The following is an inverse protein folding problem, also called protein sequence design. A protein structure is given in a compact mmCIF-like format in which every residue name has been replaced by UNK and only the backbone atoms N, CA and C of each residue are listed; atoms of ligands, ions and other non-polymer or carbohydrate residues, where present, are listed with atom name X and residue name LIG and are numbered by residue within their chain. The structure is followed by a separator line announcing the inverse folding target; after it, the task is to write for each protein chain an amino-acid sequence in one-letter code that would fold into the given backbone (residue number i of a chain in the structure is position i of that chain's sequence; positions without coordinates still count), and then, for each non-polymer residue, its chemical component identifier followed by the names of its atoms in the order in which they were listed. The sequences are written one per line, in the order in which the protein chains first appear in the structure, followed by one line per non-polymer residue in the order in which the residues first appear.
data_IF_330903685497
#
_entry.id   IF_330903685497
#
_cell.length_a   1.000
_cell.length_b   1.000
_cell.length_c   1.000
_cell.angle_alpha   90.00
_cell.angle_beta   90.00
_cell.angle_gamma   90.00
#
_symmetry.space_group_name_H-M   'P 1'
#
loop_
_entity.id
_entity.type
_entity.pdbx_description
1 polymer ?
#
# COMPACT_ATOMS: atom_id res chain seq x y z
N UNK A 1 31.68 -24.57 -3.80
CA UNK A 1 30.69 -25.37 -4.75
C UNK A 1 29.72 -24.18 -3.74
N UNK A 2 28.90 -23.96 -4.67
CA UNK A 2 27.52 -22.89 -4.89
C UNK A 2 27.01 -22.64 -5.72
N UNK A 3 26.33 -23.37 -6.70
CA UNK A 3 25.78 -22.93 -7.97
C UNK A 3 24.57 -22.70 -8.04
N UNK A 4 25.20 -21.11 -8.11
CA UNK A 4 24.27 -19.88 -8.44
C UNK A 4 23.43 -20.12 -9.91
N UNK A 5 22.66 -20.74 -10.06
CA UNK A 5 22.11 -20.62 -11.34
C UNK A 5 20.51 -20.59 -11.25
N UNK A 6 19.95 -19.37 -11.86
CA UNK A 6 18.55 -18.74 -11.35
C UNK A 6 17.12 -20.17 -11.14
N UNK A 7 16.07 -19.89 -10.05
CA UNK A 7 15.39 -20.29 -10.51
C UNK A 7 14.25 -20.80 -11.98
N UNK A 8 14.12 -22.13 -11.87
CA UNK A 8 13.67 -22.46 -13.49
C UNK A 8 12.26 -21.48 -13.48
N UNK A 9 12.54 -20.79 -14.84
CA UNK A 9 10.99 -20.90 -15.38
C UNK A 9 9.76 -21.46 -15.55
N UNK A 10 8.93 -21.46 -15.33
CA UNK A 10 7.87 -22.23 -15.19
C UNK A 10 7.68 -22.57 -16.92
N UNK A 11 8.18 -24.37 -17.03
CA UNK A 11 7.38 -24.67 -18.47
C UNK A 11 6.12 -24.43 -18.67
N UNK A 12 5.13 -24.17 -20.15
CA UNK A 12 4.11 -23.94 -20.83
C UNK A 12 3.17 -24.88 -19.57
N UNK A 13 3.20 -26.02 -19.72
CA UNK A 13 2.53 -26.99 -19.14
C UNK A 13 2.36 -27.11 -17.60
N UNK A 14 3.51 -26.69 -17.00
CA UNK A 14 3.36 -26.33 -15.37
C UNK A 14 2.94 -24.90 -15.10
N UNK A 15 2.90 -24.15 -16.13
CA UNK A 15 2.05 -22.87 -16.38
C UNK A 15 0.80 -22.86 -16.27
N UNK A 16 0.10 -23.68 -16.67
CA UNK A 16 -0.83 -24.12 -17.99
C UNK A 16 -1.38 -25.29 -16.87
N UNK A 17 -0.73 -26.09 -15.76
CA UNK A 17 -1.44 -26.58 -14.84
C UNK A 17 -1.66 -25.59 -13.55
N UNK A 18 -0.71 -25.00 -13.21
CA UNK A 18 -0.74 -23.67 -12.31
C UNK A 18 -2.26 -22.82 -12.46
N UNK A 19 -2.15 -22.55 -13.45
CA UNK A 19 -3.93 -21.88 -13.84
C UNK A 19 -4.80 -22.12 -13.83
N UNK A 20 -4.94 -23.32 -14.06
CA UNK A 20 -5.82 -24.47 -14.14
C UNK A 20 -6.20 -24.29 -12.55
N UNK A 21 -5.02 -24.86 -11.40
CA UNK A 21 -5.33 -25.19 -10.24
C UNK A 21 -5.65 -23.90 -9.29
N UNK A 22 -5.98 -22.79 -9.85
CA UNK A 22 -6.59 -21.67 -8.85
C UNK A 22 -7.73 -20.96 -9.63
N UNK A 23 -8.10 -20.26 -8.64
CA UNK A 23 -9.11 -19.52 -8.91
C UNK A 23 -9.11 -17.76 -9.16
N UNK A 24 -8.00 -17.66 -8.06
CA UNK A 24 -7.24 -16.15 -7.92
C UNK A 24 -6.14 -16.13 -8.66
N UNK A 25 -5.44 -14.74 -8.68
CA UNK A 25 -4.11 -14.37 -8.70
C UNK A 25 -4.19 -13.28 -8.01
N UNK A 26 -2.93 -13.27 -6.62
CA UNK A 26 -2.74 -12.09 -5.81
C UNK A 26 -1.30 -11.63 -6.88
N UNK A 27 -1.03 -10.21 -7.19
CA UNK A 27 -0.23 -9.70 -7.79
C UNK A 27 0.00 -8.83 -6.77
N UNK A 28 1.72 -8.41 -6.23
CA UNK A 28 2.40 -7.30 -5.86
C UNK A 28 2.68 -6.34 -7.20
N UNK A 29 2.78 -5.22 -7.14
CA UNK A 29 2.87 -4.07 -8.30
C UNK A 29 4.22 -3.56 -8.21
N UNK A 30 5.13 -2.89 -7.32
CA UNK A 30 6.37 -2.56 -8.00
C UNK A 30 7.39 -3.68 -8.10
N UNK A 31 7.76 -3.90 -9.05
CA UNK A 31 8.68 -4.71 -9.79
C UNK A 31 7.82 -5.89 -10.92
N UNK A 32 6.77 -6.32 -10.13
CA UNK A 32 5.78 -6.77 -11.29
C UNK A 32 4.79 -6.51 -12.35
N UNK A 33 3.87 -5.34 -11.84
CA UNK A 33 3.36 -4.59 -12.80
C UNK A 33 3.93 -3.81 -13.28
N UNK A 34 4.60 -3.11 -12.83
CA UNK A 34 5.37 -1.46 -12.75
C UNK A 34 6.86 -1.55 -13.24
N UNK A 35 7.62 -0.69 -13.19
CA UNK A 35 8.77 0.13 -12.96
C UNK A 35 8.89 1.27 -12.59
N UNK A 36 8.27 2.01 -11.56
CA UNK A 36 7.83 3.26 -11.73
C UNK A 36 6.85 3.53 -12.32
N UNK A 37 7.17 4.43 -13.65
CA UNK A 37 5.68 4.57 -14.00
C UNK A 37 5.53 4.15 -15.36
N UNK A 38 6.52 2.69 -15.86
CA UNK A 38 6.10 1.69 -16.76
C UNK A 38 6.08 0.37 -16.44
N UNK A 39 5.21 0.06 -17.51
CA UNK A 39 4.51 -1.30 -17.57
C UNK A 39 5.67 -2.34 -17.81
N UNK A 40 5.97 -3.42 -16.92
CA UNK A 40 6.29 -4.66 -17.36
C UNK A 40 5.99 -5.53 -18.56
N UNK A 41 7.06 -5.91 -19.37
CA UNK A 41 6.60 -6.38 -20.56
C UNK A 41 5.56 -7.23 -20.43
N UNK A 42 4.62 -7.70 -21.34
CA UNK A 42 3.42 -8.81 -21.27
C UNK A 42 3.12 -8.42 -20.17
N UNK A 43 2.51 -7.43 -19.20
CA UNK A 43 1.53 -7.60 -17.93
C UNK A 43 0.29 -7.30 -18.92
N UNK A 44 -0.07 -6.47 -19.68
CA UNK A 44 -1.49 -6.19 -19.98
C UNK A 44 -1.98 -7.33 -20.53
N UNK A 45 -1.08 -8.40 -21.59
CA UNK A 45 -1.25 -9.44 -22.27
C UNK A 45 -1.63 -10.81 -20.97
N UNK A 46 -0.74 -11.00 -19.76
CA UNK A 46 -0.90 -11.71 -18.80
C UNK A 46 -2.46 -11.61 -18.24
N UNK A 47 -2.50 -10.16 -17.69
CA UNK A 47 -3.67 -10.01 -16.63
C UNK A 47 -4.80 -9.91 -17.97
N UNK A 48 -4.90 -9.87 -19.20
CA UNK A 48 -5.90 -9.76 -20.27
C UNK A 48 -6.43 -11.39 -20.08
N UNK A 49 -5.42 -12.25 -20.67
CA UNK A 49 -5.67 -13.63 -20.58
C UNK A 49 -6.33 -14.49 -19.40
N UNK A 50 -5.62 -13.59 -17.64
CA UNK A 50 -6.02 -14.49 -17.09
C UNK A 50 -8.02 -14.25 -16.66
N UNK A 51 -7.90 -12.98 -16.71
CA UNK A 51 -9.28 -12.13 -16.68
C UNK A 51 -10.18 -13.40 -18.14
N UNK A 52 -9.67 -13.72 -18.92
CA UNK A 52 -10.31 -14.53 -20.16
C UNK A 52 -10.86 -15.80 -19.66
N UNK A 53 -9.46 -16.28 -18.94
CA UNK A 53 -9.98 -17.63 -18.33
C UNK A 53 -10.67 -17.72 -16.56
N UNK A 54 -11.25 -16.21 -16.92
CA UNK A 54 -12.53 -16.23 -16.03
C UNK A 54 -11.71 -16.40 -14.41
N UNK A 55 -10.75 -15.64 -14.22
CA UNK A 55 -9.70 -15.90 -13.11
C UNK A 55 -10.00 -14.71 -12.35
N UNK A 56 -9.85 -14.38 -11.17
CA UNK A 56 -9.98 -13.24 -10.09
C UNK A 56 -8.53 -12.69 -10.19
N UNK A 57 -8.52 -10.97 -10.32
CA UNK A 57 -7.23 -10.94 -10.45
C UNK A 57 -6.99 -9.59 -8.76
N UNK A 58 -6.48 -9.83 -8.45
CA UNK A 58 -5.71 -9.10 -6.45
C UNK A 58 -4.85 -8.76 -7.19
N UNK A 59 -4.27 -7.15 -6.24
CA UNK A 59 -3.46 -6.31 -6.42
C UNK A 59 -2.70 -5.96 -5.21
N UNK A 60 -1.83 -6.86 -4.37
CA UNK A 60 -1.48 -6.33 -3.30
C UNK A 60 -0.13 -5.71 -3.26
N UNK A 61 -0.09 -4.59 -2.25
CA UNK A 61 1.26 -3.98 -2.34
C UNK A 61 1.28 -3.21 -0.90
N UNK A 62 2.71 -3.52 -0.54
CA UNK A 62 3.34 -3.05 0.60
C UNK A 62 3.36 -1.22 0.56
N UNK A 63 3.00 -0.67 -0.45
CA UNK A 63 3.70 0.83 -0.82
C UNK A 63 2.34 1.19 0.07
N UNK A 64 2.55 2.20 1.26
CA UNK A 64 1.52 2.99 1.57
C UNK A 64 1.62 4.27 1.31
N UNK A 65 2.29 4.73 0.28
CA UNK A 65 2.06 5.75 -0.40
C UNK A 65 0.87 6.69 -1.08
N UNK A 66 0.12 5.74 -1.65
CA UNK A 66 -0.96 5.86 -2.15
C UNK A 66 -2.57 5.42 -1.83
N UNK A 67 -3.75 5.94 -1.69
CA UNK A 67 -5.14 5.16 -1.40
C UNK A 67 -4.94 4.17 -2.63
N UNK A 68 -6.05 3.73 -2.21
CA UNK A 68 -6.66 2.40 -3.46
C UNK A 68 -7.26 3.49 -4.85
N UNK A 69 -7.87 3.68 -4.45
CA UNK A 69 -8.04 5.10 -5.50
C UNK A 69 -7.47 5.68 -5.94
N UNK A 70 -6.13 6.22 -5.44
CA UNK A 70 -4.97 6.91 -6.27
C UNK A 70 -4.23 5.53 -6.97
N UNK A 71 -4.08 4.44 -6.66
CA UNK A 71 -3.84 3.16 -7.31
C UNK A 71 -4.48 3.13 -8.59
N UNK A 72 -6.12 3.59 -8.19
CA UNK A 72 -7.05 2.55 -9.34
C UNK A 72 -6.52 4.22 -10.85
N UNK A 73 -6.65 5.51 -10.22
CA UNK A 73 -6.09 5.77 -11.11
C UNK A 73 -4.64 6.25 -11.65
N UNK A 74 -3.56 4.99 -10.95
CA UNK A 74 -2.74 5.13 -11.77
C UNK A 74 -2.53 3.57 -12.84
N UNK A 75 -3.27 2.73 -12.02
CA UNK A 75 -3.53 1.87 -12.99
C UNK A 75 -3.99 2.05 -14.52
N UNK A 76 -4.94 3.13 -14.54
CA UNK A 76 -6.06 3.33 -15.53
C UNK A 76 -5.13 4.26 -16.71
N UNK A 77 -4.36 5.07 -15.89
CA UNK A 77 -3.05 6.11 -16.75
C UNK A 77 -2.09 5.21 -17.44
N UNK A 78 -1.39 3.91 -16.82
CA UNK A 78 -1.02 2.64 -17.45
C UNK A 78 -1.68 2.19 -18.53
N UNK A 79 -3.28 2.33 -18.62
CA UNK A 79 -3.78 1.09 -19.54
C UNK A 79 -4.74 0.08 -19.04
N UNK A 80 -4.79 0.08 -17.73
CA UNK A 80 -4.47 -1.24 -17.40
C UNK A 80 -6.43 -0.93 -16.48
N UNK A 81 -7.36 -1.46 -16.98
CA UNK A 81 -8.53 -1.65 -16.05
C UNK A 81 -9.15 -2.55 -14.91
N UNK A 82 -8.63 -1.69 -13.74
CA UNK A 82 -8.68 -2.21 -12.42
C UNK A 82 -9.31 -1.30 -11.50
N UNK A 83 -10.37 -1.78 -10.83
CA UNK A 83 -11.10 -1.29 -9.62
C UNK A 83 -10.65 -0.81 -8.11
N UNK A 84 -11.11 -0.45 -7.49
CA UNK A 84 -10.44 -0.10 -6.09
C UNK A 84 -10.89 -1.35 -4.98
N UNK A 85 -11.55 -2.17 -5.87
CA UNK A 85 -12.06 -3.54 -4.86
C UNK A 85 -10.85 -4.47 -4.85
N UNK A 86 -10.08 -4.44 -6.18
CA UNK A 86 -9.46 -4.94 -6.73
C UNK A 86 -8.09 -4.65 -6.18
N UNK A 87 -7.81 -3.94 -5.08
CA UNK A 87 -6.62 -3.01 -4.75
C UNK A 87 -6.46 -3.28 -3.28
N UNK A 88 -5.34 -3.72 -2.70
CA UNK A 88 -5.29 -4.07 -1.71
C UNK A 88 -3.73 -3.69 -0.76
N UNK A 89 -3.55 -2.13 -0.65
CA UNK A 89 -2.75 -1.45 -0.22
C UNK A 89 -2.38 -1.72 1.16
N UNK A 90 -1.44 -1.97 1.85
CA UNK A 90 -0.49 -1.94 3.31
C UNK A 90 -1.53 -0.52 3.84
N UNK A 91 -1.81 0.82 3.16
CA UNK A 91 -2.74 1.85 4.11
C UNK A 91 -3.51 1.31 4.16
N UNK A 92 -4.71 1.02 3.06
CA UNK A 92 -5.77 0.18 3.30
C UNK A 92 -5.93 -1.20 4.17
N UNK A 93 -5.47 -1.58 4.46
CA UNK A 93 -5.23 -2.64 5.20
C UNK A 93 -5.02 -2.28 6.96
N UNK A 94 -3.98 -1.11 7.03
CA UNK A 94 -3.73 -0.50 8.39
C UNK A 94 -5.29 0.29 8.57
N UNK A 95 -5.82 0.64 7.53
CA UNK A 95 -7.14 1.42 8.33
C UNK A 95 -8.20 0.73 8.73
N UNK A 96 -8.22 -0.56 8.02
CA UNK A 96 -8.94 -1.74 8.24
C UNK A 96 -8.54 -3.10 9.17
N UNK A 97 -7.66 -2.76 9.56
CA UNK A 97 -7.15 -3.38 10.64
C UNK A 97 -7.54 -2.76 12.11
N UNK A 98 -7.58 -1.31 12.51
CA UNK A 98 -7.74 -0.21 13.24
C UNK A 98 -9.73 -0.79 13.01
N UNK A 99 -10.75 -0.80 12.34
CA UNK A 99 -11.95 -0.63 11.87
C UNK A 99 -12.72 -2.31 12.87
N UNK A 100 -11.70 -3.09 12.29
CA UNK A 100 -11.85 -4.83 12.27
C UNK A 100 -11.81 -5.03 14.16
N UNK A 101 -10.64 -4.13 14.14
CA UNK A 101 -10.44 -4.44 15.85
C UNK A 101 -11.22 -3.35 16.52
N UNK A 102 -12.38 -2.93 16.53
CA UNK A 102 -13.01 -1.75 17.36
C UNK A 102 -11.96 -0.54 17.42
N UNK A 103 -11.22 -0.40 16.98
CA UNK A 103 -11.07 1.20 17.82
C UNK A 103 -11.53 2.29 17.62
N UNK A 104 -11.31 2.87 18.98
CA UNK A 104 -11.87 3.89 19.32
C UNK A 104 -12.97 5.02 18.53
N UNK A 105 -13.65 5.14 18.43
CA UNK A 105 -13.44 6.66 17.23
C UNK A 105 -13.53 8.05 18.04
N UNK A 106 -13.49 7.90 19.15
CA UNK A 106 -13.21 8.95 20.12
C UNK A 106 -11.49 9.62 19.84
N UNK A 107 -10.77 8.64 19.86
CA UNK A 107 -9.31 8.21 19.24
C UNK A 107 -8.88 8.56 17.84
N UNK A 108 -7.66 9.92 17.90
CA UNK A 108 -7.02 10.10 16.71
C UNK A 108 -6.34 9.02 16.15
N UNK A 109 -5.74 8.73 15.26
CA UNK A 109 -5.00 8.30 14.63
C UNK A 109 -3.55 9.39 14.20
N UNK A 110 -2.44 9.31 14.79
CA UNK A 110 -1.28 9.64 14.13
C UNK A 110 -0.99 8.72 13.14
N UNK A 111 -0.71 9.89 11.84
CA UNK A 111 -0.20 8.97 10.73
C UNK A 111 1.81 9.73 10.68
N UNK A 112 2.59 8.83 10.46
CA UNK A 112 4.09 8.79 10.19
C UNK A 112 4.19 8.25 8.91
N UNK A 113 3.85 9.29 7.49
CA UNK A 113 3.82 8.80 6.58
C UNK A 113 2.80 9.78 4.86
N UNK A 114 2.56 8.45 3.99
CA UNK A 114 1.81 9.91 2.72
C UNK A 114 0.73 9.74 3.37
N UNK A 115 -0.12 10.81 1.75
CA UNK A 115 -1.24 11.17 2.34
C UNK A 115 -2.28 10.12 1.98
N UNK A 116 -1.68 8.82 1.02
CA UNK A 116 -2.36 8.03 1.30
C UNK A 116 -3.05 6.49 2.46
N UNK A 117 -2.14 6.89 3.14
CA UNK A 117 -2.85 6.61 4.50
C UNK A 117 -3.67 7.77 5.29
N UNK A 118 -3.57 8.80 4.83
CA UNK A 118 -4.51 9.52 5.68
C UNK A 118 -5.88 9.43 4.87
N UNK A 119 -5.96 9.21 3.65
CA UNK A 119 -7.04 8.87 2.40
C UNK A 119 -8.10 7.86 3.28
N UNK A 120 -6.78 6.43 3.75
CA UNK A 120 -7.62 5.29 3.57
C UNK A 120 -8.36 5.35 4.76
N UNK A 121 -7.90 6.01 6.21
CA UNK A 121 -7.99 6.25 7.51
C UNK A 121 -9.85 7.16 7.22
N UNK A 122 -9.24 8.16 6.94
CA UNK A 122 -10.53 8.72 6.55
C UNK A 122 -11.76 8.37 6.10
N UNK A 123 -11.72 7.39 4.92
CA UNK A 123 -12.60 6.45 4.42
C UNK A 123 -13.21 5.34 5.58
N UNK A 124 -12.30 4.96 5.94
CA UNK A 124 -12.98 4.07 7.18
C UNK A 124 -13.09 4.47 8.27
N UNK A 125 -13.29 5.99 8.37
CA UNK A 125 -14.56 6.71 9.58
C UNK A 125 -13.38 7.03 10.53
N UNK A 126 -11.67 7.26 10.64
CA UNK A 126 -11.29 8.02 11.55
C UNK A 126 -11.02 9.03 11.08
N UNK A 127 -10.57 10.19 12.49
CA UNK A 127 -10.12 11.03 12.66
C UNK A 127 -8.48 10.58 12.42
N UNK A 128 -7.83 11.40 11.91
CA UNK A 128 -6.50 11.39 11.60
C UNK A 128 -5.59 12.65 11.93
N UNK A 129 -4.48 12.67 11.58
CA UNK A 129 -3.65 13.59 11.70
C UNK A 129 -1.95 13.53 11.54
N UNK A 130 -1.45 14.25 11.29
CA UNK A 130 0.37 13.98 10.86
C UNK A 130 0.15 14.10 9.37
N UNK A 131 1.24 13.10 9.03
CA UNK A 131 1.42 12.68 7.79
C UNK A 131 2.31 13.81 6.67
N UNK A 132 2.60 14.51 5.33
CA UNK A 132 3.25 15.42 5.01
C UNK A 132 2.93 16.67 5.39
N UNK A 133 1.98 17.15 5.87
CA UNK A 133 1.91 18.60 6.52
C UNK A 133 3.06 18.78 8.18
N UNK A 134 3.15 18.15 8.65
CA UNK A 134 4.00 17.91 9.57
C UNK A 134 5.65 17.94 9.03
N UNK A 135 5.83 17.69 8.00
CA UNK A 135 6.86 17.68 7.24
C UNK A 135 7.96 18.63 7.43
N UNK A 136 7.10 19.51 7.41
CA UNK A 136 7.21 20.96 7.75
C UNK A 136 8.14 21.53 8.80
N UNK A 137 7.34 21.16 9.59
CA UNK A 137 7.53 21.28 11.56
C UNK A 137 8.90 20.72 11.91
N UNK A 138 9.84 21.98 12.97
CA UNK A 138 11.05 21.64 13.51
C UNK A 138 11.13 21.44 14.80
N UNK A 139 11.15 20.82 15.62
CA UNK A 139 11.67 21.46 17.14
C UNK A 139 12.60 21.56 17.70
N UNK A 140 13.09 22.50 18.20
CA UNK A 140 14.51 22.86 19.02
C UNK A 140 14.37 21.72 20.36
N UNK A 141 15.31 21.28 19.98
CA UNK A 141 16.21 20.15 21.36
C UNK A 141 17.14 20.66 22.19
N UNK A 142 16.56 21.34 22.53
CA UNK A 142 17.28 22.00 24.16
C UNK A 142 17.35 21.40 25.20
N UNK A 143 17.84 21.62 26.02
CA UNK A 143 17.90 21.22 27.60
C UNK A 143 16.27 21.12 28.26
N UNK A 144 15.82 20.18 28.12
CA UNK A 144 14.52 20.51 29.33
C UNK A 144 13.43 21.15 28.32
N UNK A 145 13.52 20.33 27.22
CA UNK A 145 12.24 20.64 26.21
C UNK A 145 11.16 19.53 26.28
N UNK A 146 10.25 19.36 26.77
CA UNK A 146 9.00 18.82 26.87
C UNK A 146 7.89 18.92 25.70
N UNK A 147 8.00 17.63 24.83
CA UNK A 147 6.96 18.08 23.62
C UNK A 147 5.73 17.29 24.30
N UNK A 148 4.33 18.45 23.90
CA UNK A 148 3.38 17.89 25.02
C UNK A 148 2.41 17.13 23.40
N UNK A 149 2.50 16.14 23.84
CA UNK A 149 1.34 15.50 23.19
C UNK A 149 -0.12 15.60 22.64
N UNK A 150 -0.78 15.14 21.78
CA UNK A 150 -2.06 15.03 22.06
C UNK A 150 -3.19 14.05 22.47
N UNK A 151 -3.36 13.93 23.68
CA UNK A 151 -3.90 12.74 24.56
C UNK A 151 -4.95 12.28 24.02
N UNK A 152 -5.48 12.87 22.61
CA UNK A 152 -6.80 11.74 21.69
C UNK A 152 -5.88 11.41 21.52
N UNK A 153 -4.86 11.37 20.60
CA UNK A 153 -4.01 10.01 19.61
C UNK A 153 -4.25 8.65 20.45
N UNK A 154 -4.74 7.56 19.90
CA UNK A 154 -5.34 6.25 20.36
C UNK A 154 -4.07 5.00 19.56
N UNK A 155 -4.18 5.61 18.80
CA UNK A 155 -2.56 4.56 17.97
C UNK A 155 -2.01 5.78 16.86
N UNK A 156 -0.77 5.21 16.24
CA UNK A 156 0.15 5.55 15.15
C UNK A 156 0.22 4.92 14.15
N UNK A 157 -0.12 5.05 12.92
CA UNK A 157 0.14 4.19 11.86
C UNK A 157 1.77 4.84 11.48
N UNK A 158 2.71 4.17 10.83
CA UNK A 158 4.03 4.24 10.33
C UNK A 158 4.24 3.40 8.88
N UNK A 159 4.32 4.29 7.86
CA UNK A 159 4.51 4.01 6.52
C UNK A 159 5.62 4.74 6.14
N UNK A 160 5.90 4.71 4.45
CA UNK A 160 7.24 5.61 4.23
C UNK A 160 6.81 6.78 4.07
N UNK A 161 7.36 7.83 4.80
CA UNK A 161 7.36 9.25 4.78
C UNK A 161 8.60 9.68 3.83
N UNK A 162 8.52 10.58 3.06
CA UNK A 162 9.74 11.42 2.76
C UNK A 162 9.67 12.66 3.30
N UNK A 163 8.95 13.19 3.97
CA UNK A 163 9.54 13.90 5.16
C UNK A 163 9.86 13.96 6.24
N UNK A 164 9.59 12.85 6.99
CA UNK A 164 10.22 12.04 8.36
C UNK A 164 11.17 13.48 8.91
N UNK A 165 11.12 13.66 9.95
CA UNK A 165 11.81 14.97 10.77
C UNK A 165 11.93 14.42 11.82
N UNK A 166 12.06 14.99 13.24
CA UNK A 166 12.28 14.64 14.16
C UNK A 166 11.02 15.46 15.04
N UNK A 167 10.48 16.35 14.37
CA UNK A 167 8.93 16.34 14.89
C UNK A 167 8.38 14.96 15.36
N UNK A 168 8.48 14.62 14.42
CA UNK A 168 7.44 13.38 13.84
C UNK A 168 8.16 12.28 15.16
N UNK A 169 9.40 11.68 15.00
CA UNK A 169 10.10 11.26 15.96
C UNK A 169 9.43 11.39 17.63
N UNK A 170 9.21 12.51 17.98
CA UNK A 170 9.12 12.98 19.28
C UNK A 170 7.36 12.03 20.07
#
# INVERSE_FOLDING_TARGET
MANGLPNPLLTADAARSLVDSVDAFLFDCDGVIWKGDQLIEGVPETLDLLRKMGKKLVFVTNNSRKSRRQYAKKFRALGLEVTEEEIFTSSFAAAMFLKLNNFSPEKKVYVVGEDGILEELRLAGFECLGGPEDGKKNILLEANFYFEHDKSVGAVIVGLDQYFNYYKMQ
#
